data_IF_246437753943
#
_entry.id   IF_246437753943
#
_cell.length_a   1.000
_cell.length_b   1.000
_cell.length_c   1.000
_cell.angle_alpha   90.00
_cell.angle_beta   90.00
_cell.angle_gamma   90.00
#
_symmetry.space_group_name_H-M   'P 1'
#
loop_
_entity.id
_entity.type
_entity.pdbx_description
1 polymer ?
#
# COMPACT_ATOMS: atom_id res chain seq x y z
N UNK A 1 -3.61 11.00 4.94
CA UNK A 1 -2.77 9.92 4.81
C UNK A 1 -1.29 10.55 5.65
N UNK A 2 -0.70 10.98 5.54
CA UNK A 2 0.80 11.38 6.08
C UNK A 2 0.51 11.53 7.56
N UNK A 3 -0.46 11.91 8.10
CA UNK A 3 -0.34 12.22 9.44
C UNK A 3 -0.65 11.11 10.48
N UNK A 4 -1.47 9.92 9.72
CA UNK A 4 -1.67 9.01 10.13
C UNK A 4 -0.96 7.92 9.98
N UNK A 5 -0.02 7.56 9.08
CA UNK A 5 0.75 7.25 8.87
C UNK A 5 2.19 7.59 9.91
N UNK A 6 2.21 8.66 10.88
CA UNK A 6 3.33 9.53 11.69
C UNK A 6 4.33 9.83 10.49
N UNK A 7 3.99 10.43 9.52
CA UNK A 7 5.38 11.07 8.66
C UNK A 7 4.64 12.67 8.64
N UNK A 8 3.87 12.70 9.39
CA UNK A 8 3.45 14.54 9.61
C UNK A 8 3.02 14.70 11.19
N UNK A 9 3.16 15.80 11.72
CA UNK A 9 2.28 15.40 13.38
C UNK A 9 1.01 16.39 12.96
N UNK A 10 0.00 15.93 13.89
CA UNK A 10 -1.32 16.74 13.61
C UNK A 10 -1.34 17.58 13.99
N UNK A 11 -2.21 18.60 13.87
CA UNK A 11 -2.20 19.94 13.93
C UNK A 11 -2.95 20.22 15.46
N UNK A 12 -3.74 19.17 15.70
CA UNK A 12 -5.03 18.96 17.14
C UNK A 12 -5.05 17.38 17.37
N UNK A 13 -5.94 17.21 18.51
CA UNK A 13 -6.38 16.29 18.77
C UNK A 13 -5.23 15.15 19.05
N UNK A 14 -6.11 13.67 19.22
CA UNK A 14 -4.85 12.46 19.00
C UNK A 14 -5.61 11.48 18.24
N UNK A 15 -4.20 10.98 17.80
CA UNK A 15 -4.52 9.38 17.17
C UNK A 15 -4.28 8.25 18.04
N UNK A 16 -5.05 7.51 18.28
CA UNK A 16 -5.35 6.26 19.03
C UNK A 16 -4.72 5.27 17.89
N UNK A 17 -4.13 3.90 18.75
CA UNK A 17 -4.43 2.76 18.40
C UNK A 17 -4.73 1.58 19.22
N UNK A 18 -5.95 0.81 18.58
CA UNK A 18 -6.41 -0.13 19.74
C UNK A 18 -7.41 0.58 21.25
N UNK A 19 -7.37 2.03 20.66
CA UNK A 19 -7.94 2.76 22.23
C UNK A 19 -6.91 3.50 23.03
N UNK A 20 -5.73 3.38 22.70
CA UNK A 20 -4.27 3.82 23.27
C UNK A 20 -3.87 5.31 22.43
N UNK A 21 -3.72 6.26 23.12
CA UNK A 21 -2.81 7.20 21.77
C UNK A 21 -1.27 6.84 21.04
N UNK A 22 -1.53 6.89 20.15
CA UNK A 22 -0.17 6.68 19.77
C UNK A 22 0.58 7.63 18.78
N UNK A 23 1.85 7.51 19.65
CA UNK A 23 3.08 8.54 19.14
C UNK A 23 3.20 8.21 17.46
N UNK A 24 4.15 9.18 17.32
CA UNK A 24 4.57 9.23 15.73
C UNK A 24 5.95 7.73 15.30
N UNK A 25 6.29 7.60 16.03
CA UNK A 25 7.08 5.95 16.33
C UNK A 25 6.28 4.67 16.18
N UNK A 26 5.34 4.59 16.66
CA UNK A 26 4.01 3.99 17.11
C UNK A 26 3.25 4.11 15.44
N UNK A 27 2.88 4.80 15.01
CA UNK A 27 2.11 5.01 13.90
C UNK A 27 3.19 5.20 12.71
N UNK A 28 4.56 5.08 12.53
CA UNK A 28 4.89 4.52 11.41
C UNK A 28 5.55 3.30 11.83
N UNK A 29 4.97 2.50 12.47
CA UNK A 29 5.84 1.07 12.97
C UNK A 29 4.71 0.05 12.30
N UNK A 30 3.28 0.81 12.62
CA UNK A 30 1.77 -0.02 12.21
C UNK A 30 1.42 0.44 11.42
N UNK A 31 2.15 1.05 9.90
CA UNK A 31 1.40 1.58 8.77
C UNK A 31 2.57 1.37 7.94
N UNK A 32 1.44 1.09 6.80
CA UNK A 32 2.44 1.37 5.36
C UNK A 32 1.31 2.34 4.78
N UNK A 33 2.21 3.48 3.76
CA UNK A 33 1.71 4.24 3.22
C UNK A 33 2.13 4.03 1.50
N UNK A 34 0.99 3.99 0.49
CA UNK A 34 1.21 3.54 -0.82
C UNK A 34 0.68 5.03 -1.17
N UNK A 35 1.68 5.83 -1.85
CA UNK A 35 1.42 7.17 -2.33
C UNK A 35 0.48 6.85 -3.62
N UNK A 36 -0.15 8.08 -4.27
CA UNK A 36 -0.76 8.23 -5.42
C UNK A 36 0.49 8.05 -6.55
N UNK A 37 1.11 8.64 -6.50
CA UNK A 37 2.43 8.48 -7.06
C UNK A 37 3.84 7.69 -6.76
N UNK A 38 3.45 6.13 -7.10
CA UNK A 38 4.35 4.82 -6.64
C UNK A 38 5.78 5.27 -6.95
N UNK A 39 6.01 5.97 -8.22
CA UNK A 39 7.70 6.71 -8.49
C UNK A 39 8.22 6.84 -7.21
N UNK A 40 7.54 7.84 -5.91
CA UNK A 40 8.19 8.60 -4.95
C UNK A 40 8.62 7.48 -4.02
N UNK A 41 8.37 6.19 -3.79
CA UNK A 41 8.55 5.33 -3.14
C UNK A 41 9.56 4.14 -3.29
N UNK A 42 9.80 3.52 -5.37
CA UNK A 42 11.10 3.31 -5.76
C UNK A 42 12.15 3.65 -5.21
N UNK A 43 12.93 3.18 -5.03
CA UNK A 43 14.57 3.34 -4.98
C UNK A 43 15.52 2.49 -5.26
N UNK A 44 15.30 0.94 -5.26
CA UNK A 44 16.20 -0.07 -5.21
C UNK A 44 16.62 -0.47 -6.74
N UNK A 45 17.64 -1.02 -7.11
CA UNK A 45 17.98 -1.25 -8.21
C UNK A 45 17.27 -2.32 -9.14
N UNK A 46 16.83 -2.84 -8.23
CA UNK A 46 15.97 -4.30 -9.00
C UNK A 46 14.73 -4.44 -8.53
N UNK A 47 13.85 -5.03 -9.08
CA UNK A 47 12.38 -5.42 -8.26
C UNK A 47 12.35 -6.07 -6.95
N UNK A 48 13.60 -7.21 -6.86
CA UNK A 48 13.58 -8.32 -6.05
C UNK A 48 14.47 -7.25 -4.67
N UNK A 49 14.98 -6.45 -4.58
CA UNK A 49 15.39 -5.70 -4.05
C UNK A 49 14.49 -4.71 -3.63
N UNK A 50 13.92 -4.09 -4.05
CA UNK A 50 12.96 -3.30 -3.49
C UNK A 50 11.86 -3.49 -2.59
N UNK A 51 11.26 -5.05 -3.31
CA UNK A 51 10.64 -5.85 -2.74
C UNK A 51 10.78 -6.44 -1.13
N UNK A 52 12.24 -6.73 -1.28
CA UNK A 52 13.15 -6.86 0.18
C UNK A 52 13.42 -6.05 1.05
N UNK A 53 12.81 -4.68 0.82
CA UNK A 53 13.89 -3.56 1.33
C UNK A 53 12.69 -3.30 2.86
N UNK A 54 13.48 -3.73 3.71
CA UNK A 54 12.41 -3.61 5.18
C UNK A 54 11.55 -4.85 5.09
N UNK A 55 11.58 -6.23 4.25
CA UNK A 55 10.69 -6.95 4.65
C UNK A 55 10.72 -7.97 5.72
N UNK A 56 9.94 -7.89 6.45
CA UNK A 56 9.49 -8.78 7.37
C UNK A 56 9.83 -10.56 7.51
N UNK A 57 9.35 -11.10 6.27
CA UNK A 57 9.32 -12.11 5.84
C UNK A 57 9.83 -12.06 4.21
N UNK A 58 11.34 -12.11 4.21
CA UNK A 58 12.14 -12.45 3.28
C UNK A 58 11.99 -13.68 2.56
N UNK A 59 11.82 -14.53 3.32
CA UNK A 59 11.59 -16.15 2.68
C UNK A 59 10.29 -16.25 1.86
N UNK A 60 9.81 -15.28 2.35
CA UNK A 60 7.92 -15.55 1.29
C UNK A 60 8.34 -14.56 -0.10
N UNK A 61 9.35 -13.98 -0.49
CA UNK A 61 9.56 -13.13 -1.69
C UNK A 61 9.38 -13.77 -3.10
N UNK A 62 9.79 -15.05 -3.09
CA UNK A 62 9.53 -15.51 -4.47
C UNK A 62 7.90 -15.72 -4.60
N UNK A 63 7.71 -16.31 -3.30
CA UNK A 63 6.00 -16.43 -3.64
C UNK A 63 4.89 -15.29 -3.92
N UNK A 64 5.54 -14.58 -3.14
CA UNK A 64 4.91 -13.53 -3.20
C UNK A 64 4.73 -12.77 -4.41
N UNK A 65 6.17 -13.02 -5.38
CA UNK A 65 6.13 -12.33 -6.78
C UNK A 65 5.44 -12.94 -7.51
N UNK A 66 5.39 -14.35 -7.53
CA UNK A 66 4.93 -15.25 -8.23
C UNK A 66 3.05 -15.07 -8.31
N UNK A 67 2.86 -15.13 -7.20
CA UNK A 67 1.10 -14.09 -7.19
C UNK A 67 0.85 -13.32 -7.65
N UNK A 68 1.84 -12.13 -7.75
CA UNK A 68 1.44 -11.19 -8.03
C UNK A 68 1.74 -11.07 -10.15
N UNK A 69 2.40 -11.85 -10.60
CA UNK A 69 2.92 -11.97 -11.75
C UNK A 69 4.23 -10.86 -12.31
N UNK A 70 5.15 -10.89 -11.15
CA UNK A 70 6.48 -10.39 -10.51
C UNK A 70 7.23 -11.30 -10.84
N UNK A 71 7.63 -12.44 -10.51
CA UNK A 71 8.30 -12.98 -11.20
C UNK A 71 9.75 -12.99 -12.09
N UNK A 72 8.93 -12.99 -13.21
CA UNK A 72 9.51 -12.27 -14.40
C UNK A 72 10.56 -11.17 -14.38
N UNK A 73 10.16 -10.89 -14.05
CA UNK A 73 10.48 -9.01 -13.51
C UNK A 73 11.71 -8.65 -12.62
N UNK A 74 11.94 -9.69 -11.87
CA UNK A 74 12.98 -9.64 -10.80
C UNK A 74 14.39 -8.88 -10.53
N UNK A 75 14.84 -9.17 -11.89
CA UNK A 75 16.22 -8.25 -11.86
C UNK A 75 16.28 -7.07 -12.67
N UNK A 76 14.57 -6.33 -12.95
CA UNK A 76 14.61 -5.17 -13.95
C UNK A 76 14.78 -4.24 -12.93
N UNK A 77 15.06 -3.04 -13.23
CA UNK A 77 14.92 -1.97 -12.66
C UNK A 77 13.78 -1.74 -12.21
N UNK A 78 13.02 -1.08 -11.35
CA UNK A 78 11.53 -1.05 -10.98
C UNK A 78 10.93 0.59 -11.79
N UNK A 79 11.84 1.64 -12.07
CA UNK A 79 11.56 2.67 -13.01
C UNK A 79 11.05 2.57 -14.24
N UNK A 80 11.63 1.12 -14.68
CA UNK A 80 11.74 0.43 -15.98
C UNK A 80 10.20 0.02 -16.44
N UNK A 81 9.39 -0.39 -15.08
CA UNK A 81 8.04 -1.05 -15.42
C UNK A 81 6.63 -0.14 -15.68
N UNK A 82 5.87 -0.37 -16.39
CA UNK A 82 4.63 0.15 -16.64
C UNK A 82 4.04 0.34 -14.88
N UNK A 83 3.32 1.07 -14.97
CA UNK A 83 2.29 2.10 -13.78
C UNK A 83 1.65 0.98 -12.95
N UNK A 84 1.23 -0.20 -13.78
CA UNK A 84 0.63 -1.45 -13.27
C UNK A 84 1.19 -2.28 -12.10
N UNK A 85 2.90 -2.52 -13.06
CA UNK A 85 3.60 -3.39 -12.25
C UNK A 85 4.09 -2.93 -11.61
N UNK A 86 4.76 -1.63 -11.58
CA UNK A 86 4.75 -0.65 -10.24
C UNK A 86 4.01 -0.84 -9.15
N UNK A 87 2.29 -0.55 -9.55
CA UNK A 87 1.82 -0.57 -8.02
C UNK A 87 1.60 -2.04 -7.69
N UNK A 88 2.37 -3.39 -8.11
CA UNK A 88 2.03 -4.73 -7.47
C UNK A 88 3.53 -4.51 -6.70
N UNK A 89 4.74 -3.67 -7.61
CA UNK A 89 6.05 -3.99 -6.64
C UNK A 89 5.21 -3.44 -5.40
N UNK A 90 4.44 -2.46 -5.03
CA UNK A 90 4.42 -1.99 -3.79
C UNK A 90 3.53 -2.13 -2.88
N UNK A 91 2.54 -3.29 -3.66
CA UNK A 91 1.34 -4.00 -2.71
C UNK A 91 2.80 -5.57 -2.32
N UNK A 92 3.08 -6.09 -3.08
CA UNK A 92 4.46 -6.90 -2.67
C UNK A 92 4.76 -6.10 -1.50
N UNK A 93 5.87 -5.35 -1.94
CA UNK A 93 6.27 -4.54 -0.31
C UNK A 93 5.86 -4.23 0.82
N UNK A 94 4.13 -4.34 0.57
CA UNK A 94 3.41 -4.35 1.85
C UNK A 94 2.92 -5.37 2.13
N UNK A 95 2.96 -6.40 1.16
CA UNK A 95 2.75 -7.46 1.82
C UNK A 95 3.95 -8.70 2.86
N UNK A 96 5.10 -8.33 2.48
CA UNK A 96 5.98 -8.80 3.05
C UNK A 96 6.68 -8.04 4.62
N UNK A 97 5.89 -6.62 4.42
CA UNK A 97 6.14 -5.98 5.49
C UNK A 97 5.44 -6.45 6.88
N UNK A 98 5.62 -6.27 7.94
CA UNK A 98 4.66 -6.67 8.90
C UNK A 98 3.84 -5.35 9.73
N UNK A 99 3.39 -4.98 9.19
CA UNK A 99 2.47 -3.76 9.06
C UNK A 99 1.01 -4.23 8.90
N UNK A 100 0.44 -3.81 9.72
CA UNK A 100 -1.32 -4.19 9.77
C UNK A 100 -1.98 -3.06 9.62
N UNK A 101 -1.92 -1.99 9.14
CA UNK A 101 -2.37 -1.29 8.73
C UNK A 101 -1.47 -0.83 7.24
N UNK A 102 -2.27 -0.76 6.17
CA UNK A 102 -2.01 -0.19 4.63
C UNK A 102 -2.99 1.14 4.34
N UNK A 103 -2.57 1.99 4.44
CA UNK A 103 -2.99 3.12 3.76
C UNK A 103 -2.71 3.51 2.19
N UNK A 104 -3.91 3.81 1.75
CA UNK A 104 -3.97 3.88 0.20
C UNK A 104 -4.24 5.01 -0.06
N UNK A 105 -3.25 6.38 -0.82
CA UNK A 105 -3.74 7.64 -1.15
C UNK A 105 -4.09 7.70 -2.39
N UNK A 106 -5.49 7.98 -2.66
CA UNK A 106 -5.84 7.81 -4.27
C UNK A 106 -5.13 7.31 -4.92
N UNK A 107 -5.32 5.93 -5.10
CA UNK A 107 -4.74 4.33 -5.57
C UNK A 107 -5.34 4.39 -7.34
N UNK A 108 -6.06 4.94 -7.30
CA UNK A 108 -7.30 4.83 -8.70
C UNK A 108 -6.69 6.16 -9.53
N UNK A 109 -6.70 7.58 -8.68
CA UNK A 109 -6.81 8.90 -9.82
C UNK A 109 -5.91 9.09 -10.74
N UNK A 110 -6.44 9.08 -12.01
CA UNK A 110 -6.08 8.65 -13.27
C UNK A 110 -6.21 7.41 -13.93
N UNK A 111 -6.36 6.60 -13.29
CA UNK A 111 -6.84 5.40 -14.00
C UNK A 111 -8.28 5.07 -14.58
N UNK A 112 -7.90 3.83 -15.43
CA UNK A 112 -9.42 3.83 -16.65
C UNK A 112 -9.79 2.86 -15.31
N UNK A 113 -10.92 2.24 -15.95
CA UNK A 113 -12.20 1.05 -15.14
C UNK A 113 -11.48 0.15 -15.12
N UNK A 114 -10.56 -0.55 -16.02
CA UNK A 114 -10.03 -1.72 -16.22
C UNK A 114 -8.91 -1.85 -14.98
N UNK A 115 -7.74 -0.71 -15.09
CA UNK A 115 -7.12 -0.41 -14.12
C UNK A 115 -7.37 -0.60 -12.55
N UNK A 116 -8.33 0.36 -12.18
CA UNK A 116 -9.20 0.55 -10.77
C UNK A 116 -9.36 -0.77 -10.41
N UNK A 117 -9.84 -1.78 -11.31
CA UNK A 117 -10.25 -3.13 -10.92
C UNK A 117 -9.38 -4.10 -10.29
N UNK A 118 -8.02 -3.61 -11.44
CA UNK A 118 -6.98 -4.42 -10.79
C UNK A 118 -5.96 -4.01 -9.17
N UNK A 119 -6.69 -2.32 -8.91
CA UNK A 119 -5.99 -1.79 -7.43
C UNK A 119 -7.32 -2.66 -7.06
N UNK A 120 -8.37 -2.91 -6.87
CA UNK A 120 -9.61 -3.35 -5.96
C UNK A 120 -9.12 -4.80 -5.88
N UNK A 121 -8.32 -5.63 -7.05
CA UNK A 121 -7.77 -6.95 -6.50
C UNK A 121 -6.99 -7.15 -5.84
N UNK A 122 -5.88 -5.96 -6.22
CA UNK A 122 -4.86 -6.21 -4.79
C UNK A 122 -5.45 -5.34 -3.24
N UNK A 123 -6.18 -4.87 -3.22
CA UNK A 123 -6.67 -4.35 -2.04
C UNK A 123 -7.43 -5.53 -1.23
N UNK A 124 -7.96 -6.38 -2.17
CA UNK A 124 -8.51 -8.06 -1.65
C UNK A 124 -7.30 -8.91 -1.04
N UNK A 125 -5.76 -8.41 -2.05
CA UNK A 125 -5.21 -9.61 -1.36
C UNK A 125 -4.53 -8.88 -0.12
N UNK A 126 -4.27 -8.18 -0.25
CA UNK A 126 -4.06 -7.15 0.85
C UNK A 126 -4.74 -7.71 2.52
N UNK A 127 -6.27 -7.82 2.43
CA UNK A 127 -7.42 -7.78 3.09
C UNK A 127 -7.22 -9.60 3.56
N UNK A 128 -7.03 -10.04 2.56
CA UNK A 128 -6.80 -11.50 2.70
C UNK A 128 -5.59 -11.99 3.54
N UNK A 129 -4.91 -11.67 3.68
CA UNK A 129 -3.93 -11.59 4.76
C UNK A 129 -3.83 -11.07 6.28
N UNK A 130 -5.31 -10.09 6.48
CA UNK A 130 -5.65 -9.96 7.57
C UNK A 130 -4.89 -8.96 7.91
N UNK A 131 -4.69 -7.93 6.68
CA UNK A 131 -4.55 -6.47 7.10
C UNK A 131 -5.57 -5.09 6.88
N UNK A 132 -5.37 -4.35 7.42
CA UNK A 132 -6.56 -3.21 7.78
C UNK A 132 -6.24 -2.29 6.72
N UNK A 133 -7.40 -1.93 5.45
CA UNK A 133 -6.66 -0.88 4.85
C UNK A 133 -7.72 0.38 4.84
N UNK A 134 -7.14 1.22 5.07
CA UNK A 134 -7.42 2.86 4.70
C UNK A 134 -7.40 3.25 3.62
N UNK A 135 -8.41 3.79 2.96
CA UNK A 135 -8.76 4.06 1.45
C UNK A 135 -8.59 5.53 1.56
N UNK A 136 -8.05 6.44 1.19
CA UNK A 136 -8.62 7.81 0.87
C UNK A 136 -8.56 8.01 -0.56
N UNK A 137 -10.20 8.26 -1.37
CA UNK A 137 -10.34 8.33 -2.27
C UNK A 137 -11.35 9.52 -2.55
N UNK A 138 -11.65 9.90 -3.61
CA UNK A 138 -13.08 10.76 -3.86
C UNK A 138 -13.76 10.17 -5.04
N UNK A 139 -13.19 8.78 -5.33
CA UNK A 139 -13.27 7.84 -6.70
C UNK A 139 -14.88 6.71 -6.04
N UNK A 140 -16.37 7.29 -6.11
CA UNK A 140 -17.12 6.39 -5.31
C UNK A 140 -17.08 5.39 -5.95
N UNK A 141 -17.20 4.88 -7.25
CA UNK A 141 -16.88 3.26 -7.76
C UNK A 141 -16.02 2.79 -7.01
N UNK A 142 -15.15 3.00 -6.41
CA UNK A 142 -14.05 2.51 -6.04
C UNK A 142 -14.67 2.22 -4.49
N UNK A 143 -14.95 2.94 -3.99
CA UNK A 143 -15.39 3.05 -2.81
C UNK A 143 -16.64 1.98 -2.64
N UNK A 144 -17.60 2.59 -3.78
CA UNK A 144 -18.63 1.26 -3.61
C UNK A 144 -18.13 -0.25 -3.68
N UNK A 145 -17.60 -0.32 -5.00
CA UNK A 145 -17.21 -1.63 -5.30
C UNK A 145 -15.87 -2.49 -4.29
N UNK A 146 -15.42 -2.11 -3.47
CA UNK A 146 -14.12 -2.40 -3.05
C UNK A 146 -13.89 -2.21 -1.34
N UNK A 147 -15.03 -1.17 -0.62
CA UNK A 147 -14.76 -0.96 0.71
C UNK A 147 -15.93 -1.87 1.48
N UNK A 148 -15.51 -1.97 2.60
CA UNK A 148 -16.59 -2.73 3.36
C UNK A 148 -16.93 -1.70 4.23
N UNK A 149 -16.70 -0.49 4.20
CA UNK A 149 -17.16 0.94 5.20
C UNK A 149 -16.58 2.26 4.36
N UNK A 150 -17.64 2.91 4.61
CA UNK A 150 -17.53 4.43 3.97
C UNK A 150 -17.56 5.51 4.70
N UNK A 151 -16.54 6.44 5.20
CA UNK A 151 -16.89 7.49 5.91
C UNK A 151 -16.70 8.77 4.97
N UNK A 152 -17.29 9.65 5.22
CA UNK A 152 -17.24 10.95 4.59
C UNK A 152 -17.06 12.28 5.62
N UNK A 153 -15.98 12.93 4.92
CA UNK A 153 -15.17 13.71 5.69
C UNK A 153 -16.01 15.24 5.13
N UNK A 154 -17.09 15.93 5.99
CA UNK A 154 -17.35 17.47 5.30
C UNK A 154 -16.48 18.32 5.96
#
# INVERSE_FOLDING_TARGET
>A
ARTLCGLMKPLGGQICWHGRPANEKQRLHNSFLVMQDVNYQLFSDSVREEILLGAAHPERCDEVMQALGLAGLADRHPMSLSGGQKQRVVVAVAMLSDKPLILLDEPTSGLDWGSMQQVGRLMQVLKAQGKTLLVITHDEELAAAWCDRVITLS
#
